data_IF_911425087713
#
_entry.id   IF_911425087713
#
_cell.length_a   1.000
_cell.length_b   1.000
_cell.length_c   1.000
_cell.angle_alpha   90.00
_cell.angle_beta   90.00
_cell.angle_gamma   90.00
#
_symmetry.space_group_name_H-M   'P 1'
#
loop_
_entity.id
_entity.type
_entity.pdbx_description
1 polymer ?
#
# COMPACT_ATOMS: atom_id res chain seq x y z
N UNK A 1 12.83 -20.07 8.99
CA UNK A 1 11.18 -19.25 8.57
C UNK A 1 10.85 -18.72 7.40
N UNK A 2 9.31 -19.12 7.27
CA UNK A 2 9.05 -18.77 5.70
C UNK A 2 8.93 -17.13 5.72
N UNK A 3 8.91 -17.02 4.08
CA UNK A 3 8.96 -15.61 3.66
C UNK A 3 7.42 -15.13 3.67
N UNK A 4 6.98 -14.24 4.32
CA UNK A 4 5.38 -13.58 3.62
C UNK A 4 5.46 -12.45 3.00
N UNK A 5 4.67 -12.67 2.37
CA UNK A 5 3.86 -11.12 1.48
C UNK A 5 2.85 -11.02 1.83
N UNK A 6 2.29 -9.67 2.54
CA UNK A 6 1.19 -9.37 2.99
C UNK A 6 0.39 -8.38 1.32
N UNK A 7 -0.43 -8.49 0.93
CA UNK A 7 -1.33 -7.97 -0.13
C UNK A 7 -2.35 -7.09 0.14
N UNK A 8 -2.34 -6.18 0.55
CA UNK A 8 -3.64 -4.54 0.98
C UNK A 8 -4.18 -4.23 -0.11
N UNK A 9 -5.15 -4.04 -0.59
CA UNK A 9 -5.48 -3.41 -1.58
C UNK A 9 -6.30 -1.81 -1.40
N UNK A 10 -6.66 -1.07 -2.68
CA UNK A 10 -7.04 0.23 -2.82
C UNK A 10 -8.45 0.50 -1.93
N UNK A 11 -8.35 1.42 -1.92
CA UNK A 11 -10.33 2.16 -1.55
C UNK A 11 -11.51 1.46 -2.31
N UNK A 12 -12.34 0.85 -1.79
CA UNK A 12 -13.52 -0.23 -2.08
C UNK A 12 -12.45 -1.28 -2.86
N UNK A 13 -11.93 -1.70 -3.27
CA UNK A 13 -10.98 -2.66 -3.78
C UNK A 13 -11.11 -3.89 -2.65
N UNK A 14 -10.67 -5.35 -3.23
CA UNK A 14 -10.74 -6.48 -2.50
C UNK A 14 -8.91 -6.85 -3.35
N UNK A 15 -8.65 -7.86 -2.40
CA UNK A 15 -8.02 -8.74 -2.95
C UNK A 15 -8.56 -9.85 -4.14
N UNK A 16 -9.85 -10.48 -4.21
CA UNK A 16 -10.48 -10.78 -5.31
C UNK A 16 -10.33 -10.39 -6.59
N UNK A 17 -9.73 -9.42 -6.75
CA UNK A 17 -9.55 -8.34 -8.12
C UNK A 17 -8.31 -9.74 -8.86
N UNK A 18 -8.42 -9.43 -10.34
CA UNK A 18 -7.51 -10.09 -10.69
C UNK A 18 -5.84 -9.28 -10.92
N UNK A 19 -5.61 -8.46 -10.78
CA UNK A 19 -4.23 -7.46 -10.21
C UNK A 19 -3.93 -8.54 -9.35
N UNK A 20 -4.65 -8.76 -7.97
CA UNK A 20 -3.75 -9.14 -6.78
C UNK A 20 -4.13 -10.58 -6.87
N UNK A 21 -5.15 -11.67 -7.61
CA UNK A 21 -4.69 -12.84 -7.70
C UNK A 21 -3.55 -13.12 -8.86
N UNK A 22 -2.95 -12.33 -9.68
CA UNK A 22 -1.82 -12.25 -10.66
C UNK A 22 -0.83 -11.95 -9.51
N UNK A 23 -0.42 -10.63 -9.09
CA UNK A 23 0.61 -10.77 -8.21
C UNK A 23 0.71 -12.15 -7.03
N UNK A 24 -0.40 -12.62 -6.28
CA UNK A 24 -0.18 -13.65 -5.76
C UNK A 24 0.52 -14.92 -6.39
N UNK A 25 0.46 -15.05 -7.75
CA UNK A 25 0.89 -16.21 -8.41
C UNK A 25 2.45 -15.58 -8.10
N UNK A 26 2.90 -14.43 -8.79
CA UNK A 26 4.19 -13.96 -9.25
C UNK A 26 4.85 -14.21 -7.48
N UNK A 27 3.90 -13.57 -6.65
CA UNK A 27 4.89 -13.75 -5.38
C UNK A 27 5.16 -14.96 -5.17
N UNK A 28 4.14 -16.13 -4.89
CA UNK A 28 4.43 -17.77 -5.02
C UNK A 28 5.81 -17.99 -5.49
N UNK A 29 5.66 -17.80 -7.02
CA UNK A 29 6.61 -18.25 -7.81
C UNK A 29 8.06 -18.01 -7.26
N UNK A 30 8.10 -16.82 -6.71
CA UNK A 30 9.62 -16.13 -6.47
C UNK A 30 9.37 -17.37 -4.66
N UNK A 31 8.78 -18.10 -4.35
CA UNK A 31 8.77 -18.54 -2.94
C UNK A 31 8.67 -17.71 -1.80
N UNK A 32 7.30 -17.02 -1.41
CA UNK A 32 6.73 -16.17 -0.53
C UNK A 32 5.55 -16.79 -0.27
N UNK A 33 5.05 -17.23 0.77
CA UNK A 33 3.77 -17.52 2.07
C UNK A 33 2.85 -15.99 1.33
N UNK A 34 1.30 -15.94 0.29
CA UNK A 34 1.16 -14.59 -0.12
C UNK A 34 -0.37 -14.54 1.48
N UNK A 35 -0.44 -13.98 1.80
CA UNK A 35 -0.98 -13.00 3.35
C UNK A 35 -2.27 -12.20 2.56
N UNK A 36 -3.07 -12.45 2.02
CA UNK A 36 -4.80 -10.97 1.79
C UNK A 36 -5.20 -10.27 2.93
N UNK A 37 -4.85 -8.92 2.80
CA UNK A 37 -5.36 -8.32 3.60
C UNK A 37 -6.92 -7.51 3.14
N UNK A 38 -7.54 -7.71 3.31
CA UNK A 38 -8.58 -6.90 2.62
C UNK A 38 -8.86 -5.76 3.80
N UNK A 39 -9.15 -4.70 3.50
CA UNK A 39 -9.81 -3.31 4.66
C UNK A 39 -11.56 -2.93 4.24
N UNK A 40 -11.52 -3.28 6.28
CA UNK A 40 -12.97 -2.95 6.35
C UNK A 40 -12.74 -1.36 6.50
N UNK A 41 -13.27 -0.74 5.13
CA UNK A 41 -13.86 0.83 5.36
C UNK A 41 -14.72 1.83 6.05
N UNK A 42 -15.38 0.98 6.49
CA UNK A 42 -16.29 0.94 7.98
C UNK A 42 -15.49 1.23 9.15
N UNK A 43 -14.15 1.12 9.26
CA UNK A 43 -13.38 0.95 10.24
C UNK A 43 -12.24 2.23 10.09
N UNK A 44 -12.10 2.35 11.19
CA UNK A 44 -10.61 3.64 11.46
C UNK A 44 -9.76 2.48 10.83
N UNK A 45 -8.59 3.39 9.83
CA UNK A 45 -7.40 2.15 9.13
C UNK A 45 -6.41 1.66 10.31
N UNK A 46 -6.10 3.10 11.63
CA UNK A 46 -4.90 2.51 12.60
C UNK A 46 -5.45 1.04 13.00
N UNK A 47 -7.08 1.08 13.45
CA UNK A 47 -7.32 -0.01 13.78
C UNK A 47 -7.02 -1.10 13.32
N UNK A 48 -7.08 -1.53 12.40
CA UNK A 48 -6.42 -3.07 11.16
C UNK A 48 -5.18 -2.81 11.07
N UNK A 49 -4.05 -2.37 11.78
CA UNK A 49 -2.75 -2.99 11.63
C UNK A 49 -2.74 -4.00 12.20
N UNK A 50 -1.77 -5.14 11.71
CA UNK A 50 -1.59 -6.32 12.15
C UNK A 50 -0.42 -6.96 12.13
N UNK A 51 0.32 -7.44 12.75
CA UNK A 51 1.73 -8.16 13.36
C UNK A 51 2.29 -8.34 12.23
N UNK A 52 3.35 -7.96 12.14
CA UNK A 52 4.14 -8.61 10.86
C UNK A 52 6.24 -9.14 11.29
N UNK A 53 6.11 -10.03 10.66
CA UNK A 53 8.16 -10.45 11.02
C UNK A 53 8.68 -9.24 10.31
N UNK A 54 10.20 -9.64 10.88
CA UNK A 54 11.71 -8.67 10.41
C UNK A 54 11.89 -9.32 9.19
N UNK A 55 11.29 -10.51 8.74
CA UNK A 55 11.45 -11.18 7.25
C UNK A 55 10.36 -10.25 6.18
N UNK A 56 9.23 -10.46 6.71
CA UNK A 56 7.98 -10.13 5.84
C UNK A 56 8.15 -8.64 4.60
N UNK A 57 7.19 -8.94 3.67
CA UNK A 57 7.25 -7.95 2.55
C UNK A 57 5.43 -7.98 2.91
N UNK A 58 5.22 -6.02 2.78
CA UNK A 58 3.79 -5.76 2.69
C UNK A 58 3.81 -4.59 1.59
N UNK A 59 2.88 -5.04 0.67
CA UNK A 59 2.80 -4.34 -0.73
C UNK A 59 1.18 -3.75 -0.15
N UNK A 60 1.58 -2.60 -0.62
CA UNK A 60 0.07 -1.85 -0.23
C UNK A 60 -0.43 -1.03 -1.66
N UNK A 61 -1.96 -1.25 -2.09
CA UNK A 61 -1.85 -0.30 -3.25
C UNK A 61 -3.08 1.10 -2.79
N UNK A 62 -2.93 2.18 -3.28
CA UNK A 62 -3.63 3.35 -2.88
C UNK A 62 -3.71 3.91 -1.59
N UNK A 63 -4.86 3.54 -1.09
CA UNK A 63 -4.94 3.52 0.34
C UNK A 63 -4.75 2.13 1.41
N UNK A 64 -4.34 1.54 0.36
CA UNK A 64 -3.56 0.39 0.82
C UNK A 64 -2.18 0.49 1.54
N UNK A 65 -1.56 1.46 0.89
CA UNK A 65 -0.21 1.29 1.27
C UNK A 65 -0.17 2.37 2.41
N UNK A 66 -0.96 3.33 2.36
CA UNK A 66 -1.47 4.14 3.70
C UNK A 66 -0.85 3.22 5.26
N UNK A 67 -2.08 2.18 5.11
CA UNK A 67 -1.93 1.24 5.91
C UNK A 67 -0.97 0.03 6.41
N UNK A 68 0.08 -0.05 5.16
CA UNK A 68 1.00 -0.88 5.21
C UNK A 68 2.12 0.36 5.39
N UNK A 69 1.61 1.71 5.58
CA UNK A 69 2.75 2.28 6.19
C UNK A 69 2.75 2.27 7.56
N UNK A 70 0.93 2.19 8.54
CA UNK A 70 0.84 2.43 9.33
C UNK A 70 1.35 1.23 10.23
N UNK A 71 1.50 -0.10 9.30
CA UNK A 71 1.69 -1.45 10.11
C UNK A 71 3.97 -1.40 10.06
N UNK A 72 4.68 -0.63 9.07
CA UNK A 72 5.84 -0.49 8.98
C UNK A 72 5.72 0.12 9.97
N UNK A 73 5.46 1.34 10.75
CA UNK A 73 5.46 2.39 11.54
C UNK A 73 5.44 1.11 13.02
N UNK A 74 4.78 0.60 13.49
CA UNK A 74 4.51 -0.44 14.08
C UNK A 74 5.60 -1.25 15.16
N UNK A 75 5.53 -2.08 13.67
CA UNK A 75 6.22 -3.11 12.63
C UNK A 75 7.31 -3.22 12.23
N UNK A 76 8.66 -3.69 12.78
CA UNK A 76 9.44 -3.87 11.52
C UNK A 76 9.36 -4.91 10.23
N UNK A 77 9.88 -4.55 9.11
CA UNK A 77 9.82 -5.48 8.62
C UNK A 77 11.02 -5.65 7.37
N UNK A 78 11.52 -6.89 6.45
CA UNK A 78 12.19 -6.75 5.26
C UNK A 78 11.67 -5.39 4.48
N UNK A 79 10.68 -5.26 3.89
CA UNK A 79 10.80 -4.24 2.54
C UNK A 79 8.91 -3.96 2.89
N UNK A 80 9.06 -2.37 2.28
CA UNK A 80 7.58 -2.16 2.04
C UNK A 80 7.44 -1.26 0.62
N UNK A 81 6.06 -2.35 -0.42
CA UNK A 81 6.60 -1.51 -1.18
C UNK A 81 4.92 -0.79 -1.18
N UNK A 82 5.34 0.47 -1.62
CA UNK A 82 3.82 1.83 -1.76
C UNK A 82 3.63 2.13 -2.84
N UNK A 83 2.27 1.09 -3.60
CA UNK A 83 1.96 1.14 -4.97
C UNK A 83 1.33 2.42 -5.10
N UNK A 84 1.51 3.51 -5.59
CA UNK A 84 0.28 4.25 -5.84
C UNK A 84 -0.20 4.86 -4.83
N UNK A 85 0.82 5.16 -4.04
CA UNK A 85 0.25 5.74 -2.32
C UNK A 85 -0.41 6.97 -2.33
N UNK A 86 -1.17 7.58 -1.49
CA UNK A 86 -2.29 8.70 -1.73
C UNK A 86 -0.97 9.76 -0.83
N UNK A 87 -0.16 10.61 -1.21
CA UNK A 87 1.21 10.92 -1.08
C UNK A 87 0.46 12.14 0.32
N UNK A 88 1.57 11.84 0.99
CA UNK A 88 1.92 12.32 2.32
C UNK A 88 1.06 13.96 2.44
N UNK A 89 1.58 14.63 1.78
CA UNK A 89 0.92 16.34 1.21
C UNK A 89 -0.73 15.90 1.36
N UNK A 90 -1.17 15.42 0.44
CA UNK A 90 -2.91 15.27 0.39
C UNK A 90 -3.93 15.37 1.83
N UNK A 91 -3.07 14.80 3.12
CA UNK A 91 -3.51 14.65 4.03
C UNK A 91 -3.75 16.58 4.56
N UNK A 92 -2.58 17.57 4.37
CA UNK A 92 -2.35 18.27 4.93
C UNK A 92 -2.72 19.82 3.88
N UNK A 93 -2.88 19.80 2.40
CA UNK A 93 -3.66 20.49 1.85
C UNK A 93 -5.07 20.38 1.63
N UNK A 94 -5.90 21.73 2.29
CA UNK A 94 -7.16 21.75 2.78
C UNK A 94 -8.12 21.40 1.35
N UNK A 95 -7.56 21.80 0.01
CA UNK A 95 -8.39 21.26 -1.19
C UNK A 95 -8.68 19.71 -0.80
N UNK A 96 -7.55 18.89 -1.34
CA UNK A 96 -7.46 17.81 -1.25
C UNK A 96 -7.69 16.89 -0.07
N UNK A 97 -7.79 17.48 1.07
CA UNK A 97 -8.23 17.18 2.47
C UNK A 97 -10.00 16.91 2.78
N UNK A 98 -9.88 18.20 1.45
CA UNK A 98 -11.80 18.60 1.84
C UNK A 98 -12.35 17.02 1.37
N UNK A 99 -11.30 17.16 -0.39
CA UNK A 99 -12.06 15.75 -1.05
C UNK A 99 -11.80 14.27 -0.47
N UNK A 100 -10.89 14.45 -0.04
CA UNK A 100 -10.99 12.98 1.09
C UNK A 100 -11.67 12.71 2.11
N UNK A 101 -12.29 13.80 2.73
CA UNK A 101 -13.11 14.00 3.49
C UNK A 101 -14.50 13.32 3.18
N UNK A 102 -14.65 14.37 2.13
CA UNK A 102 -16.59 14.04 1.07
C UNK A 102 -16.43 12.36 0.94
N UNK A 103 -15.07 11.75 0.28
CA UNK A 103 -15.22 10.71 0.24
C UNK A 103 -14.99 9.34 1.44
N UNK A 104 -13.87 9.48 2.49
CA UNK A 104 -13.71 8.15 3.22
C UNK A 104 -14.54 8.84 4.49
N UNK A 105 -14.99 9.58 4.47
CA UNK A 105 -15.62 10.53 5.96
C UNK A 105 -14.42 11.34 6.96
N UNK A 106 -14.98 12.24 7.55
CA UNK A 106 -14.38 12.49 8.63
C UNK A 106 -13.46 11.91 9.75
N UNK A 107 -14.22 11.01 10.22
CA UNK A 107 -13.96 10.24 11.29
C UNK A 107 -12.15 9.11 10.30
N UNK A 108 -12.00 8.96 9.39
CA UNK A 108 -11.25 7.83 8.23
C UNK A 108 -10.23 8.88 8.42
N UNK A 109 -10.76 10.21 7.74
CA UNK A 109 -9.38 10.92 7.40
C UNK A 109 -8.86 11.27 8.90
N UNK A 110 -9.47 11.97 10.13
CA UNK A 110 -8.86 12.24 10.97
C UNK A 110 -7.79 11.33 12.17
N UNK A 111 -8.66 10.13 11.43
CA UNK A 111 -7.50 9.04 11.91
C UNK A 111 -6.45 9.14 11.37
N UNK A 112 -6.27 8.78 10.19
CA UNK A 112 -4.95 9.01 9.28
C UNK A 112 -4.13 9.70 9.37
N UNK A 113 -4.52 11.11 9.64
CA UNK A 113 -4.00 12.41 9.69
C UNK A 113 -3.25 12.35 11.28
N UNK A 114 -3.58 11.82 12.33
CA UNK A 114 -3.26 11.56 13.54
C UNK A 114 -2.63 10.82 13.89
N UNK A 115 -2.51 9.49 13.11
CA UNK A 115 -1.96 9.02 13.44
C UNK A 115 -0.56 8.12 12.03
N UNK A 116 -0.61 8.49 11.01
CA UNK A 116 0.06 8.62 9.82
C UNK A 116 1.80 9.42 10.64
N UNK A 117 2.69 8.86 10.83
CA UNK A 117 3.95 9.31 11.07
C UNK A 117 5.23 9.70 9.77
N UNK A 118 5.94 10.34 9.52
CA UNK A 118 6.67 10.40 8.77
C UNK A 118 7.44 9.34 8.64
N UNK A 119 7.60 8.37 9.40
CA UNK A 119 8.90 7.53 9.14
C UNK A 119 8.12 6.37 9.92
N UNK A 120 8.94 5.53 9.16
CA UNK A 120 8.22 3.69 9.56
C UNK A 120 9.67 2.91 9.73
N UNK A 121 9.86 1.47 9.83
CA UNK A 121 10.49 0.53 10.56
C UNK A 121 10.29 -0.45 9.63
N UNK A 122 10.90 0.08 8.65
CA UNK A 122 10.60 -1.16 6.85
C UNK A 122 12.64 -1.16 7.06
N UNK A 123 12.95 -2.06 7.16
CA UNK A 123 14.45 -2.19 6.59
C UNK A 123 14.57 -1.71 4.79
N UNK A 124 13.76 -1.68 3.87
CA UNK A 124 13.91 -1.08 2.90
C UNK A 124 12.07 -0.47 2.25
N UNK A 125 12.57 0.73 1.39
CA UNK A 125 11.31 1.28 1.13
C UNK A 125 11.41 1.05 -0.36
N UNK A 126 10.33 0.52 -1.13
CA UNK A 126 9.84 1.08 -2.66
C UNK A 126 8.43 1.44 -2.55
N UNK A 127 9.02 3.02 -3.48
CA UNK A 127 7.70 3.47 -3.88
C UNK A 127 7.78 3.67 -5.16
N UNK A 128 6.02 2.90 -5.83
CA UNK A 128 5.96 2.75 -7.47
C UNK A 128 4.88 4.01 -7.90
N UNK A 129 4.72 4.21 -8.89
CA UNK A 129 3.71 5.30 -9.45
C UNK A 129 3.62 4.99 -10.95
N UNK A 130 2.18 5.24 -11.48
CA UNK A 130 2.41 5.03 -13.06
C UNK A 130 3.05 6.34 -13.50
N UNK A 131 3.89 6.91 -14.53
CA UNK A 131 4.15 7.91 -14.53
C UNK A 131 2.68 8.83 -15.43
N UNK A 132 1.84 8.22 -15.27
CA UNK A 132 0.39 9.40 -15.84
C UNK A 132 0.02 10.29 -14.59
N UNK A 133 0.68 9.35 -13.24
CA UNK A 133 -0.30 10.13 -11.74
C UNK A 133 0.66 11.40 -11.37
N UNK A 134 1.83 11.70 -12.43
CA UNK A 134 2.53 12.93 -11.63
C UNK A 134 3.28 13.07 -10.66
N UNK A 135 2.86 11.95 -9.97
CA UNK A 135 4.08 12.01 -8.85
C UNK A 135 5.58 11.09 -8.38
N UNK A 136 6.27 11.95 -7.79
CA UNK A 136 7.54 11.16 -7.95
C UNK A 136 7.65 9.32 -7.13
N UNK A 137 8.10 8.84 -7.44
CA UNK A 137 8.19 7.41 -6.72
C UNK A 137 10.20 6.97 -7.37
N UNK A 138 10.52 5.84 -6.59
CA UNK A 138 11.39 5.05 -6.80
C UNK A 138 11.44 4.26 -8.34
N UNK A 139 10.30 3.57 -8.84
CA UNK A 139 9.96 3.26 -9.86
C UNK A 139 8.67 4.15 -10.31
N UNK A 140 8.85 4.33 -12.11
CA UNK A 140 7.73 5.43 -12.80
C UNK A 140 7.39 4.12 -13.71
N UNK A 141 6.42 3.41 -13.61
CA UNK A 141 5.85 2.53 -14.59
C UNK A 141 5.28 3.49 -15.84
N UNK A 142 5.99 2.96 -17.14
CA UNK A 142 5.09 3.76 -17.87
C UNK A 142 3.83 3.54 -18.30
N UNK A 143 3.34 4.01 -19.13
CA UNK A 143 1.94 4.39 -19.69
C UNK A 143 1.10 3.72 -18.70
N UNK A 144 1.03 4.07 -17.62
CA UNK A 144 0.35 3.76 -16.25
C UNK A 144 -0.23 5.12 -15.46
N UNK A 145 -1.79 5.06 -15.29
CA UNK A 145 -2.23 5.65 -14.56
C UNK A 145 -2.47 4.60 -12.54
N UNK A 146 -3.28 5.32 -11.96
CA UNK A 146 -3.44 4.88 -10.56
C UNK A 146 -4.27 3.44 -10.86
N UNK A 147 -3.48 2.80 -11.51
CA UNK A 147 -4.11 0.98 -11.81
C UNK A 147 -2.82 -0.24 -11.78
N UNK A 148 -3.42 -1.22 -10.89
CA UNK A 148 -2.37 -2.69 -11.22
C UNK A 148 -2.48 -2.52 -12.34
N UNK A 149 -1.85 -2.52 -13.55
CA UNK A 149 -1.47 -2.86 -14.97
C UNK A 149 -0.45 -3.82 -14.95
N UNK A 150 -0.47 -5.17 -16.14
CA UNK A 150 0.66 -5.69 -16.08
C UNK A 150 1.95 -5.46 -15.64
N UNK A 151 2.56 -4.18 -16.41
CA UNK A 151 3.41 -3.32 -16.46
C UNK A 151 3.84 -3.12 -15.21
N UNK A 152 2.65 -2.72 -14.47
CA UNK A 152 2.93 -2.79 -13.35
C UNK A 152 3.29 -3.80 -12.21
N UNK A 153 2.65 -4.84 -12.26
CA UNK A 153 3.30 -5.81 -11.83
C UNK A 153 4.47 -6.86 -12.26
N UNK A 154 5.26 -6.28 -13.52
CA UNK A 154 6.14 -6.51 -14.21
C UNK A 154 7.49 -6.06 -13.11
N UNK A 155 7.07 -4.79 -13.00
CA UNK A 155 8.06 -4.05 -12.05
C UNK A 155 7.92 -4.62 -10.51
N UNK A 156 6.96 -4.89 -10.15
CA UNK A 156 6.93 -5.44 -8.96
C UNK A 156 7.89 -6.67 -8.59
N UNK A 157 7.31 -7.54 -9.29
CA UNK A 157 8.45 -9.27 -9.93
C UNK A 157 9.93 -8.83 -9.63
N UNK A 158 10.48 -7.86 -10.12
CA UNK A 158 11.75 -7.46 -9.98
C UNK A 158 12.18 -7.16 -8.47
N UNK A 159 11.25 -6.63 -7.62
CA UNK A 159 11.27 -5.93 -6.22
C UNK A 159 11.16 -7.14 -5.01
N UNK A 160 10.45 -8.62 -5.22
CA UNK A 160 9.90 -9.06 -4.53
C UNK A 160 10.82 -10.22 -4.33
#
# INVERSE_FOLDING_TARGET
MEKKIYIIPGFEETTKRRPYQLLRKIAKDEGYEVVFKNIDWNKKLSQQIFSVSDNDIIFGFSLGAVLAWLIAQEYRCKHIILASMTPHYSWKDKKIKKALVDLLGEKFVNDVVKKLGPKHKAKKQTIIYGDLEEEDGDILVKDTQHELTANYLKEIKKII
#
